data_IF_023977002876
#
_entry.id   IF_023977002876
#
_cell.length_a   1.000
_cell.length_b   1.000
_cell.length_c   1.000
_cell.angle_alpha   90.00
_cell.angle_beta   90.00
_cell.angle_gamma   90.00
#
_symmetry.space_group_name_H-M   'P 1'
#
loop_
_entity.id
_entity.type
_entity.pdbx_description
1 polymer ?
#
# COMPACT_ATOMS: atom_id res chain seq x y z
N UNK A 1 -16.76 4.54 17.56
CA UNK A 1 -18.11 4.99 16.64
C UNK A 1 -17.79 5.24 15.45
N UNK A 2 -17.30 6.41 14.83
CA UNK A 2 -17.37 5.97 13.13
C UNK A 2 -17.13 4.84 12.34
N UNK A 3 -15.95 3.88 12.54
CA UNK A 3 -15.62 2.91 12.14
C UNK A 3 -16.57 1.64 11.98
N UNK A 4 -17.39 1.44 13.33
CA UNK A 4 -18.26 0.86 13.63
C UNK A 4 -19.47 1.12 13.20
N UNK A 5 -19.81 2.07 12.43
CA UNK A 5 -21.07 2.50 12.09
C UNK A 5 -20.65 2.13 10.33
N UNK A 6 -19.67 2.32 9.97
CA UNK A 6 -19.42 1.86 8.85
C UNK A 6 -20.16 0.41 7.81
N UNK A 7 -20.52 0.09 6.97
CA UNK A 7 -20.82 -1.65 6.77
C UNK A 7 -19.82 -2.04 6.67
N UNK A 8 -19.93 -3.46 7.12
CA UNK A 8 -18.19 -4.42 6.41
C UNK A 8 -18.28 -5.39 5.12
N UNK A 9 -19.40 -4.94 4.39
CA UNK A 9 -19.16 -5.45 2.91
C UNK A 9 -18.93 -4.34 1.95
N UNK A 10 -18.39 -3.24 3.13
CA UNK A 10 -17.97 -2.06 1.93
C UNK A 10 -16.44 -2.14 2.81
N UNK A 11 -15.50 -2.80 1.43
CA UNK A 11 -14.41 -2.24 1.48
C UNK A 11 -13.84 -0.89 2.03
N UNK A 12 -13.26 -0.78 2.99
CA UNK A 12 -12.54 0.90 3.65
C UNK A 12 -11.30 0.35 4.18
N UNK A 13 -10.48 1.53 3.67
CA UNK A 13 -8.71 1.49 3.91
C UNK A 13 -8.62 2.88 4.97
N UNK A 14 -8.37 3.08 5.80
CA UNK A 14 -7.87 4.14 7.03
C UNK A 14 -6.28 4.34 6.71
N UNK A 15 -5.96 5.77 6.64
CA UNK A 15 -4.94 6.58 6.27
C UNK A 15 -4.15 7.51 7.68
N UNK A 16 -3.40 7.07 8.58
CA UNK A 16 -2.99 8.35 9.66
C UNK A 16 -2.14 8.71 9.26
N UNK A 17 -1.97 10.09 9.12
CA UNK A 17 -1.08 10.86 9.09
C UNK A 17 -0.44 12.17 9.79
N UNK A 18 -0.32 11.35 10.68
CA UNK A 18 0.32 12.18 12.15
C UNK A 18 1.05 11.37 12.59
N UNK A 19 2.82 11.50 13.44
CA UNK A 19 2.99 10.60 13.46
C UNK A 19 3.35 10.05 15.00
N UNK A 20 2.33 11.16 15.92
CA UNK A 20 1.98 10.61 17.23
C UNK A 20 0.87 9.47 17.69
N UNK A 21 0.36 9.01 16.01
CA UNK A 21 -0.26 8.07 16.08
C UNK A 21 0.24 6.23 16.00
N UNK A 22 2.04 6.62 15.88
CA UNK A 22 2.71 5.42 16.08
C UNK A 22 3.44 6.02 17.29
N UNK A 23 3.17 6.18 18.04
CA UNK A 23 3.92 6.53 19.19
C UNK A 23 2.96 5.67 20.61
N UNK A 24 3.68 4.92 21.64
CA UNK A 24 3.62 4.47 22.88
C UNK A 24 1.92 3.15 21.81
N UNK A 25 0.68 2.85 23.15
CA UNK A 25 -0.12 2.08 22.88
C UNK A 25 -1.35 2.43 21.98
N UNK A 26 -1.54 3.70 21.41
CA UNK A 26 -2.06 4.29 21.14
C UNK A 26 -2.54 3.33 19.45
N UNK A 27 -1.04 3.00 19.18
CA UNK A 27 -1.28 2.47 17.40
C UNK A 27 -1.70 0.85 17.46
N UNK A 28 -1.18 0.34 18.89
CA UNK A 28 -2.15 -0.98 19.14
C UNK A 28 -3.57 -1.09 18.88
N UNK A 29 -4.42 -0.58 20.02
CA UNK A 29 -5.59 0.17 19.97
C UNK A 29 -6.07 0.45 18.32
N UNK A 30 -5.12 1.05 17.94
CA UNK A 30 -6.07 1.48 16.25
C UNK A 30 -5.86 0.25 15.31
N UNK A 31 -5.03 -0.93 15.69
CA UNK A 31 -4.86 -1.94 14.58
C UNK A 31 -5.87 -2.49 15.09
N UNK A 32 -6.25 -3.02 16.45
CA UNK A 32 -7.04 -4.13 17.12
C UNK A 32 -8.71 -3.28 16.80
N UNK A 33 -9.07 -2.01 16.48
CA UNK A 33 -10.26 -1.75 16.08
C UNK A 33 -10.13 -1.68 14.33
N UNK A 34 -9.22 -1.77 13.76
CA UNK A 34 -9.33 -2.02 12.15
C UNK A 34 -9.43 -3.49 12.25
N UNK A 35 -8.95 -4.83 12.88
CA UNK A 35 -8.93 -5.80 13.19
C UNK A 35 -10.62 -6.04 13.25
N UNK A 36 -11.03 -5.72 14.02
CA UNK A 36 -12.45 -5.78 14.57
C UNK A 36 -13.58 -5.22 13.82
N UNK A 37 -13.53 -4.32 13.27
CA UNK A 37 -13.82 -3.57 11.57
C UNK A 37 -13.81 -4.38 10.39
N UNK A 38 -12.81 -5.04 10.34
CA UNK A 38 -12.50 -5.58 8.96
C UNK A 38 -11.86 -4.67 7.87
N UNK A 39 -11.22 -3.37 8.54
CA UNK A 39 -10.66 -2.33 7.79
C UNK A 39 -9.20 -2.41 7.24
N UNK A 40 -8.91 -1.74 6.31
CA UNK A 40 -7.78 -2.54 5.97
C UNK A 40 -6.69 -0.81 6.59
N UNK A 41 -5.87 -1.47 7.07
CA UNK A 41 -4.32 -0.09 7.22
C UNK A 41 -3.86 0.53 5.88
N UNK A 42 -4.12 1.77 5.42
CA UNK A 42 -3.04 2.01 4.66
C UNK A 42 -1.57 2.29 4.99
N UNK A 43 -0.64 1.97 4.37
CA UNK A 43 0.49 1.67 4.29
C UNK A 43 1.65 3.17 3.70
N UNK A 44 1.48 4.17 3.71
CA UNK A 44 2.43 5.35 2.66
C UNK A 44 3.52 5.66 3.11
N UNK A 45 4.11 5.51 1.34
CA UNK A 45 5.12 5.53 1.54
C UNK A 45 5.24 6.98 0.76
N UNK A 46 6.26 7.86 1.20
CA UNK A 46 6.55 9.00 0.39
C UNK A 46 7.98 9.43 0.40
N UNK A 47 9.04 9.82 -0.50
CA UNK A 47 10.18 9.81 -0.98
C UNK A 47 10.85 10.75 0.26
N UNK A 48 9.66 11.62 0.75
CA UNK A 48 10.57 12.29 2.10
C UNK A 48 10.27 11.80 3.54
N UNK A 49 9.44 10.93 3.65
CA UNK A 49 9.00 10.53 5.11
C UNK A 49 9.28 9.25 5.18
N UNK A 50 10.21 8.37 5.20
CA UNK A 50 9.98 7.08 5.39
C UNK A 50 10.11 6.27 6.40
N UNK A 51 9.73 7.27 7.80
CA UNK A 51 10.31 7.06 9.29
C UNK A 51 8.98 6.29 9.70
N UNK A 52 7.77 7.00 8.83
CA UNK A 52 6.37 6.15 9.46
C UNK A 52 5.91 5.38 8.91
N UNK A 53 6.73 4.56 8.09
CA UNK A 53 6.26 3.25 7.58
C UNK A 53 6.04 1.81 7.92
N UNK A 54 4.62 1.70 8.51
CA UNK A 54 4.34 0.66 9.14
C UNK A 54 4.31 -0.51 8.30
N UNK A 55 4.35 -1.99 8.79
CA UNK A 55 4.31 -2.56 8.16
C UNK A 55 3.33 -3.93 8.16
N UNK A 56 1.90 -3.14 9.25
CA UNK A 56 1.19 -3.74 10.25
C UNK A 56 -0.30 -4.24 9.10
N UNK A 57 -0.64 -5.36 9.15
CA UNK A 57 -1.69 -5.87 8.47
C UNK A 57 -3.14 -5.77 9.47
N UNK A 58 -4.31 -5.20 9.15
CA UNK A 58 -5.34 -5.33 9.85
C UNK A 58 -6.13 -6.52 9.24
N UNK A 59 -5.67 -7.36 8.42
CA UNK A 59 -6.44 -7.91 7.41
C UNK A 59 -5.74 -8.73 6.43
N UNK A 60 -6.39 -9.87 5.34
CA UNK A 60 -5.36 -10.39 4.48
C UNK A 60 -5.52 -9.22 3.52
N UNK A 61 -5.53 -8.09 3.47
CA UNK A 61 -5.52 -7.30 2.36
C UNK A 61 -4.44 -6.20 2.96
N UNK A 62 -3.90 -5.86 1.94
CA UNK A 62 -2.57 -4.93 1.83
C UNK A 62 -3.10 -3.86 0.91
N UNK A 63 -2.97 -2.56 1.11
CA UNK A 63 -3.40 -1.04 0.60
C UNK A 63 -2.11 -0.05 0.99
N UNK A 64 -1.60 0.04 -0.25
CA UNK A 64 0.02 0.92 -0.38
C UNK A 64 -0.42 2.10 -0.99
N UNK A 65 -0.14 3.49 -0.28
CA UNK A 65 -0.50 4.83 -0.87
C UNK A 65 1.18 5.06 -1.80
N UNK A 66 1.89 4.93 -2.65
CA UNK A 66 3.16 4.79 -3.04
C UNK A 66 3.34 6.70 -3.55
N UNK A 67 3.99 7.41 -2.82
CA UNK A 67 3.99 8.82 -3.37
C UNK A 67 5.39 8.91 -4.16
N UNK A 68 5.19 9.14 -5.26
CA UNK A 68 6.24 9.19 -6.00
C UNK A 68 6.33 10.38 -6.16
N UNK A 69 8.20 10.60 -6.36
CA UNK A 69 7.95 12.70 -6.02
C UNK A 69 9.03 13.17 -7.73
N UNK A 70 8.10 13.43 -8.63
CA UNK A 70 8.74 14.11 -10.20
C UNK A 70 9.44 12.62 -10.78
N UNK A 71 10.86 13.01 -11.29
CA UNK A 71 11.71 11.77 -11.90
C UNK A 71 12.82 11.35 -11.20
N UNK A 72 12.24 11.37 -9.45
CA UNK A 72 13.39 11.22 -8.59
C UNK A 72 13.85 10.21 -8.56
N UNK A 73 15.26 9.86 -8.53
CA UNK A 73 15.90 8.55 -9.46
C UNK A 73 15.38 6.98 -8.13
N UNK A 74 15.25 7.97 -7.15
CA UNK A 74 14.81 6.87 -5.70
C UNK A 74 13.46 6.19 -5.84
N UNK A 75 12.65 6.57 -6.89
CA UNK A 75 11.25 6.10 -7.16
C UNK A 75 11.53 4.92 -7.55
N UNK A 76 12.21 4.44 -8.83
CA UNK A 76 12.41 3.26 -9.29
C UNK A 76 12.57 2.00 -8.20
N UNK A 77 14.05 2.58 -7.28
CA UNK A 77 14.28 1.74 -6.69
C UNK A 77 13.72 1.04 -5.38
N UNK A 78 12.64 2.37 -4.96
CA UNK A 78 11.11 1.83 -4.20
C UNK A 78 10.17 0.92 -4.59
N UNK A 79 10.12 1.50 -5.80
CA UNK A 79 9.41 0.33 -6.61
C UNK A 79 9.44 -1.09 -6.34
N UNK A 80 11.12 -1.28 -7.04
CA UNK A 80 11.94 -2.47 -6.54
C UNK A 80 11.74 -3.37 -4.84
N UNK A 81 11.97 -2.25 -4.30
CA UNK A 81 12.04 -2.92 -3.16
C UNK A 81 10.33 -3.38 -2.51
N UNK A 82 9.58 -2.63 -3.17
CA UNK A 82 7.99 -3.19 -2.91
C UNK A 82 7.65 -4.55 -3.71
N UNK A 83 8.16 -4.41 -4.58
CA UNK A 83 7.79 -5.64 -5.41
C UNK A 83 8.13 -6.76 -4.65
N UNK A 84 9.69 -6.41 -4.43
CA UNK A 84 10.14 -7.76 -3.63
C UNK A 84 9.24 -7.98 -2.24
N UNK A 85 8.74 -7.23 -1.33
CA UNK A 85 7.90 -7.34 -0.89
C UNK A 85 6.98 -7.53 -0.55
N UNK A 86 6.30 -6.94 -1.75
CA UNK A 86 5.14 -7.75 -2.20
C UNK A 86 4.81 -9.21 -2.44
N UNK A 87 5.92 -9.46 -3.09
CA UNK A 87 5.99 -11.05 -3.57
C UNK A 87 6.18 -11.76 -1.97
N UNK A 88 7.04 -11.89 -0.95
CA UNK A 88 7.03 -11.91 0.26
C UNK A 88 5.81 -12.29 0.94
N UNK A 89 4.96 -11.40 0.78
CA UNK A 89 3.27 -11.68 1.30
C UNK A 89 2.33 -12.10 0.39
N UNK A 90 2.87 -11.92 -0.32
CA UNK A 90 1.72 -13.05 -1.58
C UNK A 90 2.61 -14.71 -1.25
N UNK A 91 3.41 -14.53 -1.08
CA UNK A 91 3.73 -15.75 -0.53
C UNK A 91 3.34 -16.58 0.96
N UNK A 92 2.59 -15.78 1.68
CA UNK A 92 2.35 -15.63 2.96
C UNK A 92 1.33 -15.51 2.94
N UNK A 93 0.50 -15.32 1.95
CA UNK A 93 -1.19 -15.28 1.99
C UNK A 93 -2.22 -13.93 1.99
N UNK A 94 -1.21 -13.45 1.53
CA UNK A 94 -2.04 -12.00 1.31
C UNK A 94 -2.42 -12.08 0.16
N UNK A 95 -4.25 -11.91 -0.04
CA UNK A 95 -5.19 -12.38 -0.72
C UNK A 95 -4.83 -11.38 -1.59
N UNK A 96 -5.17 -9.71 -1.18
CA UNK A 96 -5.23 -8.87 -2.15
C UNK A 96 -4.66 -7.59 -1.98
N UNK A 97 -4.28 -7.08 -2.62
CA UNK A 97 -2.71 -5.77 -2.58
C UNK A 97 -3.42 -4.67 -4.00
N UNK A 98 -3.70 -3.57 -3.27
CA UNK A 98 -3.58 -2.15 -3.78
C UNK A 98 -2.61 -1.48 -3.74
N UNK A 99 -2.06 -1.06 -4.68
CA UNK A 99 -1.00 -0.22 -4.94
C UNK A 99 -1.11 0.84 -5.88
N UNK A 100 -1.67 1.96 -4.80
CA UNK A 100 -1.64 3.25 -5.61
C UNK A 100 -0.59 4.06 -5.55
N UNK A 101 -0.20 4.24 -6.97
CA UNK A 101 1.12 5.55 -7.48
C UNK A 101 -0.13 6.67 -7.21
N UNK A 102 0.61 7.67 -6.70
CA UNK A 102 0.36 9.04 -6.43
C UNK A 102 1.47 9.68 -7.19
N UNK A 103 1.35 10.76 -8.08
CA UNK A 103 2.17 11.89 -8.82
C UNK A 103 1.86 12.98 -8.81
N UNK A 104 2.17 14.24 -8.55
CA UNK A 104 1.63 15.59 -9.05
C UNK A 104 1.59 15.38 -10.51
N UNK A 105 2.23 15.06 -11.46
CA UNK A 105 1.74 14.56 -12.51
C UNK A 105 1.47 13.51 -13.05
N UNK A 106 0.05 13.22 -13.31
CA UNK A 106 -0.77 12.02 -13.17
C UNK A 106 -0.23 11.48 -14.81
N UNK A 107 0.61 11.83 -15.38
CA UNK A 107 0.88 11.55 -16.97
C UNK A 107 2.05 10.38 -16.77
N UNK A 108 2.46 10.16 -15.89
CA UNK A 108 3.27 9.10 -15.13
C UNK A 108 3.05 8.16 -14.84
N UNK A 109 1.92 8.45 -14.00
CA UNK A 109 0.75 7.00 -13.34
C UNK A 109 1.14 6.14 -13.87
N UNK A 110 0.31 6.03 -15.22
CA UNK A 110 0.71 4.76 -15.93
C UNK A 110 1.72 3.98 -16.57
N UNK A 111 2.66 4.90 -16.48
CA UNK A 111 4.44 4.69 -16.93
C UNK A 111 4.95 3.59 -15.64
N UNK A 112 4.46 4.14 -14.56
CA UNK A 112 4.60 3.41 -13.42
C UNK A 112 3.87 2.57 -12.86
N UNK A 113 2.61 2.45 -12.87
CA UNK A 113 1.99 1.02 -12.85
C UNK A 113 2.30 0.08 -13.46
N UNK A 114 3.17 0.52 -15.07
CA UNK A 114 3.84 -0.41 -16.21
C UNK A 114 5.15 -1.49 -15.52
N UNK A 115 6.06 -0.43 -15.14
CA UNK A 115 6.98 -0.36 -14.58
C UNK A 115 7.23 -1.66 -13.26
N UNK A 116 5.87 -1.20 -12.28
CA UNK A 116 5.86 -1.95 -11.16
C UNK A 116 5.00 -3.66 -11.70
N UNK A 117 3.70 -3.57 -12.16
CA UNK A 117 3.93 -5.03 -13.25
C UNK A 117 4.73 -5.83 -13.93
N UNK A 118 5.62 -4.82 -14.34
CA UNK A 118 6.90 -5.67 -14.79
C UNK A 118 7.69 -6.42 -13.70
N UNK A 119 8.02 -5.78 -12.70
CA UNK A 119 8.74 -6.10 -11.96
C UNK A 119 7.14 -7.21 -10.92
N UNK A 120 6.37 -6.85 -10.53
CA UNK A 120 5.53 -7.99 -9.97
C UNK A 120 5.61 -9.11 -10.58
N UNK A 121 5.42 -9.46 -12.08
CA UNK A 121 5.58 -10.69 -13.26
C UNK A 121 6.91 -11.33 -12.79
N UNK A 122 7.90 -10.75 -12.93
CA UNK A 122 9.16 -10.57 -12.69
C UNK A 122 9.79 -11.37 -11.69
N UNK A 123 8.91 -11.50 -9.95
CA UNK A 123 9.40 -12.14 -9.20
C UNK A 123 8.22 -12.61 -8.12
N UNK A 124 6.91 -13.01 -8.99
CA UNK A 124 5.35 -13.58 -8.69
C UNK A 124 5.24 -14.60 -9.49
N UNK A 125 5.77 -14.40 -10.73
CA UNK A 125 5.19 -15.30 -12.35
C UNK A 125 3.50 -14.88 -12.64
N UNK A 126 3.01 -13.91 -11.64
CA UNK A 126 1.56 -13.31 -11.53
C UNK A 126 1.07 -12.68 -13.06
N UNK A 127 0.22 -13.26 -13.83
CA UNK A 127 -0.38 -12.46 -15.06
C UNK A 127 -1.44 -11.54 -14.78
N UNK A 128 -0.92 -10.17 -14.05
CA UNK A 128 -1.14 -8.52 -14.10
C UNK A 128 -1.40 -8.08 -15.28
N UNK A 129 -2.76 -7.62 -15.67
CA UNK A 129 -2.89 -6.66 -16.77
C UNK A 129 -2.17 -5.49 -16.95
N UNK A 130 -1.69 -5.22 -18.30
CA UNK A 130 -1.23 -3.63 -18.08
C UNK A 130 -2.26 -3.18 -18.13
N UNK A 131 -1.84 -1.66 -17.51
CA UNK A 131 -3.10 -0.50 -18.17
C UNK A 131 -3.14 -0.24 -19.55
N UNK A 132 -1.96 -0.36 -20.67
CA UNK A 132 -2.11 -0.24 -21.58
C UNK A 132 -2.59 -1.77 -22.68
N UNK A 133 -3.10 -2.44 -22.50
CA UNK A 133 -3.34 -3.66 -23.14
C UNK A 133 -5.02 -3.30 -22.62
N UNK A 134 -5.61 -2.91 -24.25
CA UNK A 134 -7.23 -3.22 -24.16
C UNK A 134 -7.69 -4.71 -24.23
#
# INVERSE_FOLDING_TARGET
EFLEHLPNDFPVAVELRHQDWYEGSVVDEFFDLLKATNKTAVITDTALKREIIHQRFSNNKVFIRFGAYEQHPTNLKRMDEWAIRLAEWINQGVEEIYFFSKQEDETYAPRQAEYMIGKLRESTGLDIKSPYQS
#
